data_IF_757705610261
#
_entry.id   IF_757705610261
#
_cell.length_a   1.000
_cell.length_b   1.000
_cell.length_c   1.000
_cell.angle_alpha   90.00
_cell.angle_beta   90.00
_cell.angle_gamma   90.00
#
_symmetry.space_group_name_H-M   'P 1'
#
loop_
_entity.id
_entity.type
_entity.pdbx_description
1 polymer ?
#
# COMPACT_ATOMS: atom_id res chain seq x y z
N UNK A 1 -30.95 14.88 23.67
CA UNK A 1 -30.47 14.45 22.17
C UNK A 1 -29.57 13.83 22.22
N UNK A 2 -29.33 12.68 21.76
CA UNK A 2 -28.12 11.80 21.66
C UNK A 2 -27.92 12.13 20.29
N UNK A 3 -26.52 13.06 20.44
CA UNK A 3 -25.64 13.14 19.02
C UNK A 3 -24.70 11.45 18.89
N UNK A 4 -25.43 10.56 18.69
CA UNK A 4 -24.56 9.81 18.74
C UNK A 4 -24.38 9.58 17.41
N UNK A 5 -23.31 9.65 17.04
CA UNK A 5 -22.47 9.85 15.53
C UNK A 5 -22.43 8.74 15.09
N UNK A 6 -22.93 8.49 13.52
CA UNK A 6 -23.57 7.95 12.73
C UNK A 6 -22.33 6.62 12.67
N UNK A 7 -23.02 5.35 13.28
CA UNK A 7 -21.75 4.24 13.42
C UNK A 7 -20.99 4.14 12.17
N UNK A 8 -19.43 4.35 12.18
CA UNK A 8 -18.56 3.93 10.63
C UNK A 8 -19.01 2.71 10.37
N UNK A 9 -19.67 2.15 9.19
CA UNK A 9 -20.46 0.80 8.82
C UNK A 9 -18.78 0.07 9.27
N UNK A 10 -19.09 -0.99 9.84
CA UNK A 10 -17.61 -1.96 10.12
C UNK A 10 -17.65 -2.23 8.44
N UNK A 11 -16.36 -2.99 8.17
CA UNK A 11 -15.92 -3.47 6.92
C UNK A 11 -16.62 -4.82 6.50
N UNK A 12 -17.23 -5.59 7.19
CA UNK A 12 -17.94 -6.89 8.12
C UNK A 12 -19.24 -6.24 7.40
N UNK A 13 -19.67 -5.03 7.50
CA UNK A 13 -21.32 -4.46 7.61
C UNK A 13 -21.60 -4.04 6.12
N UNK A 14 -20.11 -3.21 5.46
CA UNK A 14 -20.12 -2.72 4.61
C UNK A 14 -20.30 -3.27 3.20
N UNK A 15 -20.37 -4.63 3.13
CA UNK A 15 -20.42 -5.34 1.83
C UNK A 15 -19.24 -5.60 1.00
N UNK A 16 -18.00 -4.69 0.80
CA UNK A 16 -17.60 -4.52 -0.17
C UNK A 16 -16.48 -5.18 -0.71
N UNK A 17 -16.56 -6.69 -0.27
CA UNK A 17 -15.20 -7.54 -0.59
C UNK A 17 -14.85 -7.45 -2.31
N UNK A 18 -14.05 -6.09 -1.96
CA UNK A 18 -13.03 -5.68 -3.30
C UNK A 18 -12.49 -6.92 -4.12
N UNK A 19 -12.92 -7.27 -5.64
CA UNK A 19 -11.91 -8.46 -5.79
C UNK A 19 -10.43 -8.47 -5.92
N UNK A 20 -9.97 -9.39 -5.21
CA UNK A 20 -8.18 -9.59 -5.01
C UNK A 20 -7.54 -9.22 -6.29
N UNK A 21 -6.63 -8.43 -6.49
CA UNK A 21 -6.23 -8.68 -7.38
C UNK A 21 -5.31 -10.02 -8.19
N UNK A 22 -5.64 -9.93 -9.84
CA UNK A 22 -5.31 -11.10 -10.20
C UNK A 22 -3.59 -11.15 -10.68
N UNK A 23 -3.32 -10.35 -10.46
CA UNK A 23 -1.74 -9.95 -10.75
C UNK A 23 -1.06 -10.35 -9.02
N UNK A 24 0.24 -11.39 -9.37
CA UNK A 24 0.99 -11.55 -8.35
C UNK A 24 1.34 -10.03 -7.48
N UNK A 25 1.59 -10.63 -6.01
CA UNK A 25 2.10 -9.07 -5.35
C UNK A 25 3.98 -8.81 -6.09
N UNK A 26 3.88 -7.55 -5.97
CA UNK A 26 5.17 -7.17 -6.55
C UNK A 26 6.39 -7.81 -5.57
N UNK A 27 6.90 -8.38 -6.48
CA UNK A 27 8.19 -9.36 -5.60
C UNK A 27 8.60 -7.98 -4.96
N UNK A 28 9.31 -9.01 -3.28
CA UNK A 28 10.23 -7.60 -2.29
C UNK A 28 11.14 -7.24 -3.59
N UNK A 29 10.93 -5.81 -3.22
CA UNK A 29 12.38 -5.17 -4.02
C UNK A 29 13.17 -4.90 -2.77
N UNK A 30 14.26 -5.71 -3.64
CA UNK A 30 15.48 -6.19 -2.61
C UNK A 30 16.28 -4.92 -2.73
N UNK A 31 16.14 -4.10 -1.89
CA UNK A 31 16.91 -3.20 -1.34
C UNK A 31 16.92 -3.48 0.15
N UNK A 32 18.31 -4.36 0.75
CA UNK A 32 18.99 -4.15 2.26
C UNK A 32 18.21 -3.20 3.03
N UNK A 33 17.75 -3.33 4.23
CA UNK A 33 17.26 -2.19 5.02
C UNK A 33 18.63 -1.48 4.76
N UNK A 34 18.31 0.07 4.54
CA UNK A 34 19.78 1.55 4.08
C UNK A 34 20.41 0.51 5.59
N UNK A 35 21.81 0.65 5.33
CA UNK A 35 22.60 0.93 6.29
C UNK A 35 23.23 2.45 6.55
N UNK A 36 22.86 3.40 5.69
CA UNK A 36 23.25 4.68 6.11
C UNK A 36 22.19 5.52 5.32
N UNK A 37 21.78 6.68 6.13
CA UNK A 37 20.61 7.83 6.29
C UNK A 37 20.90 8.37 5.17
N UNK A 38 21.84 7.94 3.62
CA UNK A 38 21.95 8.33 2.50
C UNK A 38 21.04 7.51 1.53
N UNK A 39 20.57 9.03 0.70
CA UNK A 39 19.68 8.80 -0.31
C UNK A 39 20.27 7.58 -1.64
N UNK A 40 20.18 7.11 -2.26
CA UNK A 40 20.59 6.06 -3.50
C UNK A 40 20.42 7.29 -4.17
N UNK A 41 21.28 7.40 -5.05
CA UNK A 41 21.05 8.02 -6.66
C UNK A 41 19.99 7.64 -7.67
N UNK A 42 19.07 8.14 -8.03
CA UNK A 42 18.36 7.67 -9.37
C UNK A 42 19.05 6.90 -10.08
N UNK A 43 18.79 5.34 -10.62
CA UNK A 43 19.72 4.95 -11.72
C UNK A 43 19.28 5.43 -12.97
N UNK A 44 19.91 6.20 -13.62
CA UNK A 44 19.82 6.87 -15.42
C UNK A 44 19.54 5.72 -16.28
N UNK A 45 18.41 5.08 -16.45
CA UNK A 45 18.31 4.01 -17.20
C UNK A 45 18.44 4.99 -18.64
N UNK A 46 19.59 4.61 -19.07
CA UNK A 46 20.05 4.66 -20.67
C UNK A 46 19.06 4.24 -21.39
N UNK A 47 17.91 4.73 -21.95
CA UNK A 47 16.95 4.26 -23.28
C UNK A 47 17.77 3.95 -24.27
N UNK A 48 18.29 2.58 -24.94
CA UNK A 48 18.83 2.96 -26.53
C UNK A 48 17.39 2.53 -27.23
#
# INVERSE_FOLDING_TARGET
MAKQGMKRPNPRESGNRAPKNEAPPVPEIQGKAKTTKQRAKPQAHSSR
#
